data_IF_001863626318
#
_entry.id   IF_001863626318
#
_cell.length_a   1.000
_cell.length_b   1.000
_cell.length_c   1.000
_cell.angle_alpha   90.00
_cell.angle_beta   90.00
_cell.angle_gamma   90.00
#
_symmetry.space_group_name_H-M   'P 1'
#
loop_
_entity.id
_entity.type
_entity.pdbx_description
1 polymer ?
#
# COMPACT_ATOMS: atom_id res chain seq x y z
N UNK A 1 10.96 32.79 -8.91
CA UNK A 1 10.22 31.74 -8.28
C UNK A 1 10.05 30.79 -8.74
N UNK A 2 10.35 29.19 -7.90
CA UNK A 2 10.28 27.98 -8.71
C UNK A 2 8.51 27.95 -8.75
N UNK A 3 7.97 27.25 -9.97
CA UNK A 3 6.97 27.29 -10.22
C UNK A 3 6.26 26.21 -9.03
N UNK A 4 5.65 26.93 -8.47
CA UNK A 4 5.03 25.79 -7.19
C UNK A 4 3.60 25.03 -7.73
N UNK A 5 3.44 25.26 -8.95
CA UNK A 5 2.34 24.58 -10.29
C UNK A 5 3.25 22.90 -10.45
N UNK A 6 4.45 23.02 -10.69
CA UNK A 6 4.60 21.44 -11.12
C UNK A 6 4.06 20.37 -9.98
N UNK A 7 4.26 20.69 -8.27
CA UNK A 7 4.46 19.98 -7.66
C UNK A 7 3.09 19.40 -6.96
N UNK A 8 1.93 20.09 -7.72
CA UNK A 8 0.67 20.34 -7.12
C UNK A 8 0.16 19.22 -8.02
N UNK A 9 0.66 19.27 -9.33
CA UNK A 9 0.58 18.38 -10.70
C UNK A 9 0.26 16.90 -10.55
N UNK A 10 1.65 16.67 -10.06
CA UNK A 10 2.35 15.39 -9.90
C UNK A 10 1.55 14.22 -8.42
N UNK A 11 0.49 14.67 -8.25
CA UNK A 11 -0.24 14.77 -6.82
C UNK A 11 -1.70 14.36 -7.51
N UNK A 12 -1.60 15.20 -8.35
CA UNK A 12 -3.55 14.99 -9.06
C UNK A 12 -3.91 13.74 -9.55
N UNK A 13 -5.05 13.51 -8.64
CA UNK A 13 -5.79 11.60 -8.95
C UNK A 13 -6.29 12.36 -10.24
N UNK A 14 -6.07 11.82 -11.09
CA UNK A 14 -6.55 11.58 -12.14
C UNK A 14 -6.79 10.07 -12.79
N UNK A 15 -7.56 9.66 -13.95
CA UNK A 15 -7.25 8.55 -14.48
C UNK A 15 -5.91 8.06 -14.97
N UNK A 16 -5.18 6.59 -14.84
CA UNK A 16 -3.94 6.49 -15.26
C UNK A 16 -3.87 7.16 -16.64
N UNK A 17 -2.74 7.23 -16.96
CA UNK A 17 -2.29 7.48 -18.93
C UNK A 17 -2.49 6.08 -19.01
N UNK A 18 -2.33 5.88 -20.64
CA UNK A 18 -1.75 4.53 -21.30
C UNK A 18 -0.56 4.00 -20.74
N UNK A 19 -0.54 2.89 -20.43
CA UNK A 19 0.32 2.05 -20.20
C UNK A 19 1.54 1.94 -21.26
N UNK A 20 2.93 1.89 -21.02
CA UNK A 20 3.50 1.98 -22.09
C UNK A 20 4.09 0.34 -22.32
N UNK A 21 3.65 -0.25 -23.07
CA UNK A 21 3.90 -1.12 -24.13
C UNK A 21 4.84 -1.13 -25.04
N UNK A 22 6.14 -1.35 -25.06
CA UNK A 22 6.98 -1.92 -26.69
C UNK A 22 6.86 -3.82 -27.00
N UNK A 23 6.84 -4.07 -27.73
CA UNK A 23 7.19 -5.45 -28.04
C UNK A 23 8.49 -5.71 -27.42
N UNK A 24 8.07 -6.92 -26.86
CA UNK A 24 8.62 -8.15 -26.12
C UNK A 24 9.10 -7.13 -24.92
N UNK A 25 8.39 -6.12 -24.33
CA UNK A 25 8.43 -5.85 -23.01
C UNK A 25 7.63 -6.08 -21.52
N UNK A 26 8.08 -6.39 -20.87
CA UNK A 26 7.75 -6.77 -19.25
C UNK A 26 6.76 -6.03 -19.19
N UNK A 27 5.03 -6.52 -18.58
CA UNK A 27 4.28 -5.88 -18.28
C UNK A 27 4.45 -5.87 -16.26
N UNK A 28 4.16 -4.74 -16.02
CA UNK A 28 3.69 -4.79 -14.29
C UNK A 28 2.93 -5.37 -13.97
N UNK A 29 2.77 -6.13 -13.16
CA UNK A 29 1.18 -7.00 -12.91
C UNK A 29 1.13 -7.46 -11.36
N UNK A 30 2.51 -6.95 -10.57
CA UNK A 30 1.87 -7.37 -8.97
C UNK A 30 3.03 -6.81 -8.14
N UNK A 31 2.91 -6.31 -7.08
CA UNK A 31 3.85 -6.37 -5.99
C UNK A 31 3.55 -7.15 -5.04
N UNK A 32 4.58 -7.92 -4.60
CA UNK A 32 4.99 -8.78 -3.83
C UNK A 32 5.51 -8.20 -2.14
N UNK A 33 4.39 -8.92 -1.47
CA UNK A 33 5.15 -8.29 0.19
C UNK A 33 5.39 -9.71 0.97
N UNK A 34 6.55 -10.18 1.49
CA UNK A 34 6.75 -11.29 2.53
C UNK A 34 6.81 -10.67 3.66
N UNK A 35 5.98 -11.99 4.11
CA UNK A 35 4.93 -11.42 5.90
C UNK A 35 5.35 -12.43 6.72
N UNK A 36 5.69 -12.01 7.80
CA UNK A 36 6.18 -12.86 9.01
C UNK A 36 4.57 -13.34 9.48
N UNK A 37 3.54 -12.77 9.45
CA UNK A 37 2.36 -13.46 9.65
C UNK A 37 1.54 -13.35 8.80
N UNK A 38 0.87 -14.59 7.96
CA UNK A 38 -0.21 -14.17 7.10
C UNK A 38 -2.06 -13.68 7.90
N UNK A 39 -1.90 -14.52 8.60
CA UNK A 39 -3.13 -14.03 9.36
C UNK A 39 -2.95 -12.65 9.50
N UNK A 40 -2.05 -11.91 10.47
CA UNK A 40 -1.70 -10.58 10.64
C UNK A 40 -2.07 -9.59 9.42
N UNK A 41 -1.41 -9.97 8.56
CA UNK A 41 -1.15 -9.45 7.36
C UNK A 41 -2.64 -9.08 6.59
N UNK A 42 -3.31 -10.37 6.45
CA UNK A 42 -4.37 -10.48 5.62
C UNK A 42 -5.62 -9.44 6.26
N UNK A 43 -5.49 -9.87 7.63
CA UNK A 43 -6.18 -8.74 8.16
C UNK A 43 -6.24 -7.19 8.27
N UNK A 44 -5.01 -6.95 8.50
CA UNK A 44 -4.22 -5.78 7.94
C UNK A 44 -4.93 -4.93 6.81
N UNK A 45 -4.77 -5.86 6.00
CA UNK A 45 -5.11 -5.37 4.46
C UNK A 45 -6.52 -5.41 3.99
N UNK A 46 -7.22 -6.27 4.41
CA UNK A 46 -8.74 -6.21 4.36
C UNK A 46 -9.27 -5.37 5.57
N UNK A 47 -8.93 -4.57 6.22
CA UNK A 47 -9.26 -3.51 6.55
C UNK A 47 -8.99 -2.43 6.29
N UNK A 48 -8.43 -1.61 5.23
CA UNK A 48 -7.86 -0.99 3.90
C UNK A 48 -8.91 -1.41 2.90
N UNK A 49 -9.64 -2.51 2.77
CA UNK A 49 -10.43 -2.85 1.85
C UNK A 49 -10.19 -3.76 0.70
N UNK A 50 -8.80 -4.29 0.75
CA UNK A 50 -8.01 -5.16 0.24
C UNK A 50 -8.86 -6.53 0.14
N UNK A 51 -9.55 -7.16 -1.31
CA UNK A 51 -10.26 -8.60 -1.14
C UNK A 51 -9.10 -10.08 -1.64
N UNK A 52 -9.31 -9.93 -0.39
CA UNK A 52 -8.44 -11.59 -0.41
C UNK A 52 -9.71 -12.70 -0.12
N UNK A 53 -8.93 -13.91 -0.96
CA UNK A 53 -10.13 -15.15 -0.79
C UNK A 53 -10.18 -15.70 0.99
N UNK A 54 -11.46 -16.40 0.54
CA UNK A 54 -11.51 -16.78 1.93
C UNK A 54 -10.70 -18.05 2.49
N UNK A 55 -10.33 -17.97 3.82
CA UNK A 55 -9.04 -19.14 4.40
C UNK A 55 -7.94 -17.84 3.91
N UNK A 56 -7.72 -17.15 3.41
CA UNK A 56 -6.11 -16.55 2.83
C UNK A 56 -5.41 -16.49 4.29
N UNK A 57 -5.94 -16.40 5.35
CA UNK A 57 -5.19 -15.95 6.59
C UNK A 57 -4.10 -17.41 7.06
N UNK A 58 -4.71 -18.56 6.05
CA UNK A 58 -4.03 -20.07 6.16
C UNK A 58 -3.48 -20.33 5.22
N UNK A 59 -3.58 -19.49 4.31
CA UNK A 59 -2.79 -20.09 3.21
C UNK A 59 -0.85 -19.64 3.33
N UNK A 60 -0.28 -20.45 2.64
CA UNK A 60 0.96 -20.15 2.51
C UNK A 60 1.61 -18.56 1.01
N UNK A 61 0.64 -18.37 0.15
CA UNK A 61 0.23 -17.62 -1.21
C UNK A 61 -0.79 -17.10 -0.87
N UNK A 62 -1.47 -16.12 -0.85
CA UNK A 62 -2.64 -15.40 -1.23
C UNK A 62 -2.06 -14.11 -2.14
N UNK A 63 -3.48 -13.66 -2.77
CA UNK A 63 -3.34 -12.68 -3.56
C UNK A 63 -4.70 -11.27 -3.46
N UNK A 64 -4.46 -10.19 -3.54
CA UNK A 64 -5.94 -9.43 -3.96
C UNK A 64 -5.67 -9.06 -5.14
N UNK A 65 -6.65 -8.66 -6.12
CA UNK A 65 -7.03 -8.05 -7.15
C UNK A 65 -7.12 -6.89 -6.98
N UNK A 66 -6.40 -6.09 -7.62
CA UNK A 66 -6.06 -4.31 -7.87
C UNK A 66 -6.54 -3.67 -8.85
N UNK A 67 -7.34 -2.84 -9.23
CA UNK A 67 -8.10 -1.90 -10.47
C UNK A 67 -6.37 -1.96 -11.12
N UNK A 68 -7.39 -1.88 -12.83
CA UNK A 68 -6.02 -2.12 -13.42
C UNK A 68 -5.53 -3.72 -13.94
N UNK A 69 -5.84 -4.35 -13.27
CA UNK A 69 -5.17 -5.96 -13.61
C UNK A 69 -4.24 -6.09 -12.37
N UNK A 70 -3.78 -5.25 -11.85
CA UNK A 70 -2.79 -5.31 -10.96
C UNK A 70 -3.11 -6.47 -9.99
N UNK A 71 -1.92 -7.18 -8.94
CA UNK A 71 -2.30 -7.66 -7.30
C UNK A 71 -0.94 -7.37 -6.77
N UNK A 72 -1.73 -7.55 -5.92
CA UNK A 72 -1.22 -7.58 -4.42
C UNK A 72 -0.83 -9.05 -3.79
N UNK A 73 0.10 -9.37 -3.57
CA UNK A 73 0.90 -10.49 -3.61
C UNK A 73 1.29 -10.85 -1.93
N UNK A 74 0.95 -12.02 -1.07
CA UNK A 74 1.33 -11.92 0.23
C UNK A 74 2.02 -13.23 0.06
N UNK A 75 2.69 -13.62 0.78
CA UNK A 75 3.84 -14.84 0.49
C UNK A 75 4.71 -14.72 1.60
N UNK A 76 4.25 -16.25 2.67
CA UNK A 76 4.92 -16.13 3.87
C UNK A 76 6.82 -16.39 3.68
N UNK A 77 7.06 -16.10 5.24
CA UNK A 77 8.53 -15.99 4.91
C UNK A 77 9.44 -17.71 4.43
N UNK A 78 8.50 -18.76 4.51
CA UNK A 78 8.75 -20.09 4.33
C UNK A 78 8.65 -20.43 3.12
N UNK A 79 7.49 -19.80 2.33
CA UNK A 79 7.27 -19.95 1.10
C UNK A 79 8.77 -18.80 0.32
N UNK A 80 9.08 -17.86 0.48
CA UNK A 80 10.11 -17.23 -0.04
C UNK A 80 11.09 -18.20 -0.08
N UNK A 81 11.97 -19.02 1.32
CA UNK A 81 12.81 -19.83 1.26
C UNK A 81 12.47 -20.82 0.22
N UNK A 82 11.71 -21.42 0.37
CA UNK A 82 11.35 -23.00 -0.57
C UNK A 82 12.22 -22.48 -1.44
N UNK A 83 12.80 -21.34 -2.31
CA UNK A 83 13.17 -21.64 -3.48
C UNK A 83 14.14 -20.26 -3.31
N UNK A 84 14.25 -19.96 -2.43
CA UNK A 84 15.44 -18.54 -2.29
C UNK A 84 16.05 -18.87 -1.01
N UNK A 85 17.01 -19.60 -0.36
CA UNK A 85 16.78 -20.56 0.63
C UNK A 85 17.87 -19.71 1.78
N UNK A 86 18.75 -18.61 1.04
CA UNK A 86 19.30 -17.27 1.93
C UNK A 86 18.93 -16.15 1.86
N UNK A 87 17.65 -16.30 1.63
CA UNK A 87 16.54 -15.42 2.00
C UNK A 87 16.67 -14.73 3.47
N UNK A 88 16.82 -13.85 3.64
CA UNK A 88 16.93 -13.34 5.29
C UNK A 88 15.94 -11.78 5.35
N UNK A 89 14.95 -11.65 6.24
CA UNK A 89 13.78 -10.88 6.60
C UNK A 89 15.30 -9.31 6.64
N UNK A 90 14.63 -7.90 6.05
CA UNK A 90 15.61 -7.06 5.95
C UNK A 90 15.22 -6.35 7.20
N UNK A 91 16.54 -5.92 7.84
CA UNK A 91 16.37 -5.10 8.57
C UNK A 91 16.80 -3.73 8.34
N UNK A 92 15.82 -2.46 9.34
CA UNK A 92 15.79 -0.89 9.13
C UNK A 92 14.57 -0.39 8.22
N UNK A 93 14.57 0.71 8.16
CA UNK A 93 13.44 1.65 7.60
C UNK A 93 12.98 1.02 6.13
N UNK A 94 11.91 1.33 5.62
CA UNK A 94 11.48 0.94 4.37
C UNK A 94 11.80 1.93 3.24
N UNK A 95 11.96 1.64 1.99
CA UNK A 95 12.33 2.33 0.59
C UNK A 95 10.82 2.54 0.36
N UNK A 96 10.41 1.91 0.14
CA UNK A 96 8.78 1.85 -0.33
C UNK A 96 7.90 1.93 0.34
N UNK A 97 6.56 2.19 0.31
CA UNK A 97 5.47 2.49 0.20
C UNK A 97 4.25 1.98 -0.26
N UNK A 98 2.93 1.78 -0.13
CA UNK A 98 1.67 1.37 -0.74
C UNK A 98 1.03 2.43 -0.62
N UNK A 99 0.70 3.28 -1.58
CA UNK A 99 0.01 4.98 -1.57
C UNK A 99 -1.79 4.46 -1.65
N UNK A 100 -3.10 4.70 -0.68
CA UNK A 100 -4.04 4.32 -0.72
C UNK A 100 -5.26 5.77 -1.37
N UNK A 101 -5.75 5.73 -2.34
CA UNK A 101 -6.41 7.11 -2.43
C UNK A 101 -7.53 6.66 -1.64
N UNK A 102 -7.74 7.86 -0.85
CA UNK A 102 -9.33 7.74 0.09
C UNK A 102 -10.72 8.48 -0.60
N UNK A 103 -11.67 8.88 -0.54
CA UNK A 103 -12.49 9.23 -1.10
C UNK A 103 -12.33 10.95 -0.83
N UNK A 104 -12.07 11.46 0.66
CA UNK A 104 -11.95 12.58 0.98
C UNK A 104 -10.72 12.96 2.01
N UNK A 105 -10.86 14.04 2.33
CA UNK A 105 -9.93 14.39 3.81
C UNK A 105 -10.65 13.58 4.83
N UNK A 106 -12.14 13.74 5.10
CA UNK A 106 -12.60 12.80 6.13
C UNK A 106 -12.11 11.64 6.57
N UNK A 107 -12.37 10.34 5.09
CA UNK A 107 -11.85 9.37 4.99
C UNK A 107 -10.59 8.94 5.64
N UNK A 108 -9.18 9.82 5.40
CA UNK A 108 -8.20 9.93 5.70
C UNK A 108 -8.16 9.83 7.30
N UNK A 109 -8.54 10.63 7.80
CA UNK A 109 -8.95 10.66 9.31
C UNK A 109 -9.73 9.66 9.82
N UNK A 110 -10.69 9.45 9.08
CA UNK A 110 -11.32 8.12 9.83
C UNK A 110 -10.36 6.65 9.52
N UNK A 111 -10.11 6.34 8.36
CA UNK A 111 -9.39 5.03 7.98
C UNK A 111 -8.14 4.87 9.32
N UNK A 112 -7.65 5.76 9.10
CA UNK A 112 -6.15 5.95 9.90
C UNK A 112 -6.56 5.62 11.59
N UNK A 113 -7.91 6.21 11.90
CA UNK A 113 -8.31 6.42 13.37
C UNK A 113 -8.40 4.89 13.77
N UNK A 114 -9.34 4.01 13.02
CA UNK A 114 -9.85 2.93 12.64
C UNK A 114 -8.64 2.22 13.15
N UNK A 115 -7.31 1.96 11.96
CA UNK A 115 -6.62 1.23 12.07
C UNK A 115 -5.69 1.15 13.33
N UNK A 116 -5.73 2.50 14.01
CA UNK A 116 -4.63 2.84 15.11
C UNK A 116 -5.65 2.12 16.20
N UNK A 117 -7.04 2.13 16.30
CA UNK A 117 -7.62 1.95 17.18
C UNK A 117 -7.74 0.03 17.41
N UNK A 118 -7.58 -0.36 16.10
CA UNK A 118 -7.43 -1.47 16.10
C UNK A 118 -5.79 -2.29 16.22
N UNK A 119 -4.88 -1.23 16.50
CA UNK A 119 -3.76 -1.93 17.29
C UNK A 119 -2.69 -1.62 16.26
N UNK A 120 -2.76 -0.90 15.26
CA UNK A 120 -1.97 -1.03 14.17
C UNK A 120 -0.91 0.16 14.56
N UNK A 121 -0.33 -0.20 14.20
CA UNK A 121 1.12 1.41 13.98
C UNK A 121 0.90 2.46 13.43
N UNK A 122 0.48 3.77 13.94
CA UNK A 122 0.34 5.11 12.89
C UNK A 122 1.93 5.80 12.94
N UNK A 123 2.16 6.13 12.56
CA UNK A 123 3.75 6.52 12.21
C UNK A 123 3.44 8.47 11.68
N UNK A 124 2.47 8.57 11.06
CA UNK A 124 2.33 10.08 10.92
C UNK A 124 0.97 10.23 11.09
N UNK A 125 -0.03 10.80 11.88
CA UNK A 125 -1.06 11.27 12.04
C UNK A 125 -1.75 12.17 10.50
N UNK A 126 -3.04 12.28 10.69
CA UNK A 126 -3.39 12.85 9.43
C UNK A 126 -2.94 14.46 9.58
N UNK A 127 -2.63 14.84 8.54
CA UNK A 127 -1.94 16.68 8.31
C UNK A 127 -2.54 16.61 6.96
N UNK A 128 -2.58 18.19 6.87
CA UNK A 128 -3.38 18.76 5.50
C UNK A 128 -1.50 19.38 5.12
N UNK A 129 -1.22 18.08 4.41
CA UNK A 129 0.46 18.45 3.43
C UNK A 129 0.30 19.73 2.57
N UNK A 130 1.99 20.35 2.90
CA UNK A 130 1.76 21.59 2.02
C UNK A 130 1.57 21.17 0.39
N UNK A 131 1.86 19.73 0.25
CA UNK A 131 1.60 19.51 -1.59
C UNK A 131 0.24 19.60 -2.32
N UNK A 132 -0.65 19.53 -0.97
CA UNK A 132 -2.41 20.22 -1.18
C UNK A 132 -3.19 18.83 -0.93
N UNK A 133 -2.71 17.69 0.24
CA UNK A 133 -3.15 16.65 0.20
C UNK A 133 -3.71 16.85 1.93
N UNK A 134 -4.63 15.75 2.54
CA UNK A 134 -4.95 15.29 3.38
C UNK A 134 -3.92 13.88 3.25
N UNK A 135 -2.88 13.63 4.75
CA UNK A 135 -2.09 12.67 4.38
C UNK A 135 -1.74 12.32 5.25
N UNK A 136 -1.96 10.59 5.60
CA UNK A 136 -1.14 9.68 6.90
C UNK A 136 -0.38 8.51 6.55
N UNK A 137 0.69 8.16 7.50
CA UNK A 137 1.18 7.18 7.46
C UNK A 137 1.11 6.11 8.75
N UNK A 138 0.54 4.73 7.81
CA UNK A 138 0.54 3.73 8.90
C UNK A 138 1.73 2.41 8.11
N UNK A 139 1.92 1.52 9.37
CA UNK A 139 2.49 0.85 9.10
C UNK A 139 1.89 -0.55 8.86
N UNK A 140 2.26 -1.65 8.05
CA UNK A 140 1.39 -2.75 8.35
C UNK A 140 2.15 -3.70 9.38
N UNK A 141 1.62 -4.91 9.34
CA UNK A 141 2.10 -5.80 10.60
C UNK A 141 4.11 -6.11 10.39
N UNK A 142 4.65 -5.69 9.23
CA UNK A 142 6.04 -6.10 9.43
C UNK A 142 7.01 -4.51 8.83
N UNK A 143 6.03 -3.52 9.29
CA UNK A 143 6.74 -2.32 9.66
C UNK A 143 6.28 -1.65 7.47
N UNK A 144 6.09 -2.34 6.57
CA UNK A 144 6.23 -1.68 5.43
C UNK A 144 5.15 -0.49 5.61
N UNK A 145 5.31 0.67 4.67
CA UNK A 145 4.69 2.11 4.53
C UNK A 145 3.71 1.76 4.42
N UNK A 146 2.36 2.46 4.66
CA UNK A 146 1.25 2.31 4.04
C UNK A 146 1.01 3.96 3.93
N UNK A 147 -0.03 4.52 2.96
CA UNK A 147 0.15 5.93 3.15
C UNK A 147 -1.63 6.42 2.79
N UNK A 148 -2.26 7.00 3.38
CA UNK A 148 -3.38 7.04 2.78
C UNK A 148 -3.43 8.93 2.59
N UNK A 149 -4.10 9.12 1.30
CA UNK A 149 -4.71 10.41 1.08
C UNK A 149 -5.24 11.08 0.17
N UNK A 150 -5.77 12.12 0.27
CA UNK A 150 -7.09 12.46 -0.27
C UNK A 150 -6.50 14.12 -0.90
N UNK A 151 -6.98 14.57 -1.92
CA UNK A 151 -6.67 16.50 -2.33
C UNK A 151 -7.40 16.81 -1.46
N UNK A 152 -7.22 18.10 -0.94
CA UNK A 152 -7.67 18.73 -0.13
C UNK A 152 -9.08 19.63 -0.54
N UNK A 153 -8.68 20.23 -2.00
CA UNK A 153 -9.26 21.05 -2.71
C UNK A 153 -10.37 20.48 -3.92
N UNK A 154 -11.16 20.16 -3.97
CA UNK A 154 -12.22 19.75 -5.14
C UNK A 154 -11.92 20.52 -6.55
#
# INVERSE_FOLDING_TARGET
>A
MPDTTSVSDSFKTGPPGPAYRGPMTPRFDAIGLVVSDMAASVTFYRRLGFGFPEDAENQPHTEAQLPGGLRLLLDTEDTIRSFHPGWQAPGGGNRAALALLCDDPAEVDRVYEELVGAGHHGELKPWDAFWGQRYAVLHDPDGNGVDLFAPLVL
#
